data_IF_965932739422
#
_entry.id   IF_965932739422
#
_cell.length_a   1.000
_cell.length_b   1.000
_cell.length_c   1.000
_cell.angle_alpha   90.00
_cell.angle_beta   90.00
_cell.angle_gamma   90.00
#
_symmetry.space_group_name_H-M   'P 1'
#
loop_
_entity.id
_entity.type
_entity.pdbx_description
1 polymer ?
#
# COMPACT_ATOMS: atom_id res chain seq x y z
N UNK A 1 30.23 -23.41 14.61
CA UNK A 1 29.55 -24.26 15.19
C UNK A 1 28.43 -23.48 16.25
N UNK A 2 27.30 -24.12 16.22
CA UNK A 2 25.97 -23.70 16.84
C UNK A 2 26.22 -24.50 18.07
N UNK A 3 26.02 -23.67 19.34
CA UNK A 3 26.20 -24.28 21.10
C UNK A 3 24.78 -23.99 21.03
N UNK A 4 23.80 -24.98 21.54
CA UNK A 4 22.64 -24.89 22.40
C UNK A 4 23.10 -25.04 24.01
N UNK A 5 22.28 -23.93 24.34
CA UNK A 5 22.36 -23.86 26.02
C UNK A 5 20.99 -24.42 26.30
N UNK A 6 20.33 -26.00 26.80
CA UNK A 6 19.30 -25.88 27.49
C UNK A 6 19.18 -25.43 28.79
N UNK A 7 18.15 -25.73 29.39
CA UNK A 7 17.54 -25.74 31.01
C UNK A 7 18.40 -24.54 31.67
N UNK A 8 18.26 -23.02 30.63
CA UNK A 8 18.60 -22.22 31.62
C UNK A 8 17.32 -21.44 31.87
N UNK A 9 17.65 -20.49 33.03
CA UNK A 9 16.58 -19.68 33.68
C UNK A 9 17.23 -18.15 33.36
N UNK A 10 16.28 -17.18 32.90
CA UNK A 10 16.20 -15.95 32.82
C UNK A 10 15.72 -15.29 34.19
N UNK A 11 16.37 -14.81 34.87
CA UNK A 11 16.09 -14.41 36.21
C UNK A 11 15.72 -12.98 36.51
N UNK A 12 14.71 -12.46 36.97
CA UNK A 12 14.71 -10.67 37.31
C UNK A 12 13.49 -11.41 38.62
N UNK A 13 14.38 -10.55 39.71
CA UNK A 13 14.55 -10.78 40.99
C UNK A 13 13.85 -12.05 41.47
N UNK A 14 12.51 -12.27 42.08
CA UNK A 14 11.82 -13.88 42.45
C UNK A 14 11.47 -14.31 41.33
N UNK A 15 11.72 -13.66 40.11
CA UNK A 15 10.95 -14.39 38.85
C UNK A 15 12.48 -15.41 37.41
N UNK A 16 11.78 -16.35 37.56
CA UNK A 16 12.54 -17.79 36.83
C UNK A 16 11.59 -17.97 35.67
N UNK A 17 12.23 -17.50 34.73
CA UNK A 17 11.72 -18.24 33.00
C UNK A 17 12.65 -19.22 32.52
N UNK A 18 12.32 -20.55 32.59
CA UNK A 18 12.97 -21.08 31.52
C UNK A 18 13.22 -21.16 30.09
N UNK A 19 13.91 -21.12 29.81
CA UNK A 19 14.37 -20.89 28.37
C UNK A 19 15.24 -21.65 27.81
N UNK A 20 15.40 -21.73 26.61
CA UNK A 20 17.20 -22.68 25.90
C UNK A 20 17.63 -21.88 24.95
N UNK A 21 18.81 -20.88 25.30
CA UNK A 21 19.37 -20.04 24.38
C UNK A 21 20.81 -21.22 23.41
N UNK A 22 20.00 -20.60 22.23
CA UNK A 22 20.98 -20.71 20.38
C UNK A 22 22.67 -19.43 21.01
N UNK A 23 23.41 -20.09 20.98
CA UNK A 23 24.40 -19.17 21.07
C UNK A 23 25.08 -19.27 19.91
N UNK A 24 25.41 -18.32 18.77
CA UNK A 24 25.80 -18.67 17.24
C UNK A 24 27.09 -17.66 17.53
N UNK A 25 28.31 -18.39 17.22
CA UNK A 25 29.60 -18.12 17.46
C UNK A 25 30.03 -16.87 16.83
N UNK A 26 29.35 -16.79 15.45
CA UNK A 26 29.91 -15.57 14.78
C UNK A 26 28.99 -14.43 14.39
N UNK A 27 28.08 -13.97 15.15
CA UNK A 27 26.89 -13.15 15.01
C UNK A 27 27.20 -12.21 16.60
N UNK A 28 28.35 -11.93 16.81
CA UNK A 28 28.69 -10.95 18.21
C UNK A 28 27.74 -9.05 17.82
N UNK A 29 27.29 -9.06 16.28
CA UNK A 29 26.36 -7.76 15.86
C UNK A 29 24.84 -8.06 16.52
N UNK A 30 24.73 -9.26 16.75
CA UNK A 30 22.94 -10.07 17.37
C UNK A 30 23.16 -9.23 18.99
N UNK A 31 22.52 -7.96 18.86
CA UNK A 31 21.98 -7.35 20.30
C UNK A 31 21.36 -7.94 21.09
N UNK A 32 20.68 -9.47 20.58
CA UNK A 32 19.17 -9.86 21.60
C UNK A 32 19.53 -11.15 21.29
N UNK A 33 19.44 -11.43 22.80
CA UNK A 33 19.60 -13.02 23.29
C UNK A 33 18.25 -13.60 23.48
N UNK A 34 17.01 -12.87 23.42
CA UNK A 34 15.95 -13.53 24.41
C UNK A 34 15.25 -13.94 22.89
N UNK A 35 15.07 -13.11 22.19
CA UNK A 35 13.93 -14.44 20.72
C UNK A 35 12.89 -14.28 20.84
N UNK A 36 11.99 -14.68 19.75
CA UNK A 36 10.69 -15.12 19.66
C UNK A 36 10.23 -15.68 21.15
N UNK A 37 10.80 -17.16 21.66
CA UNK A 37 10.27 -17.44 22.23
C UNK A 37 10.18 -17.42 24.00
N UNK A 38 10.82 -15.98 23.89
CA UNK A 38 10.86 -15.18 25.45
C UNK A 38 9.78 -14.09 24.89
N UNK A 39 9.29 -13.22 24.14
CA UNK A 39 8.51 -12.68 23.81
C UNK A 39 7.22 -13.36 23.65
N UNK A 40 7.12 -14.81 23.44
CA UNK A 40 5.81 -15.61 23.60
C UNK A 40 5.29 -16.17 25.12
N UNK A 41 6.50 -16.32 25.94
CA UNK A 41 6.52 -16.47 28.13
C UNK A 41 6.05 -14.60 28.11
N UNK A 42 5.77 -13.59 27.78
CA UNK A 42 6.21 -12.47 28.11
C UNK A 42 4.31 -11.77 26.99
N UNK A 43 3.64 -12.29 26.25
CA UNK A 43 3.26 -11.88 25.37
C UNK A 43 2.25 -10.62 25.67
N UNK A 44 2.05 -10.28 26.87
CA UNK A 44 1.52 -9.35 27.59
C UNK A 44 2.79 -8.19 27.74
N UNK A 45 2.99 -7.91 26.98
CA UNK A 45 4.04 -7.09 27.37
C UNK A 45 4.60 -5.19 26.66
N UNK A 46 4.44 -4.29 27.05
CA UNK A 46 4.98 -3.08 26.55
C UNK A 46 6.15 -2.82 26.61
N UNK A 47 6.44 -2.20 25.59
CA UNK A 47 7.68 -1.63 25.33
C UNK A 47 7.92 -0.04 25.11
N UNK A 48 9.09 -0.03 26.13
CA UNK A 48 9.43 1.55 26.72
C UNK A 48 11.05 1.44 26.15
N UNK A 49 11.57 3.18 26.35
CA UNK A 49 12.72 3.56 26.15
C UNK A 49 13.26 2.83 27.11
N UNK A 50 13.17 2.87 28.24
CA UNK A 50 13.71 1.95 29.41
C UNK A 50 14.03 0.89 29.33
N UNK A 51 13.18 -0.30 28.60
CA UNK A 51 12.82 -1.87 28.82
C UNK A 51 11.55 -2.26 28.36
N UNK A 52 11.53 -3.46 28.19
CA UNK A 52 10.17 -4.59 28.19
C UNK A 52 9.29 -4.09 29.68
N UNK A 53 8.26 -3.96 29.97
CA UNK A 53 7.44 -4.42 31.03
C UNK A 53 6.24 -4.92 30.76
N UNK A 54 6.00 -6.54 31.58
CA UNK A 54 4.70 -7.31 31.12
C UNK A 54 4.45 -7.28 32.47
N UNK A 55 3.43 -7.88 32.81
CA UNK A 55 2.85 -8.55 34.18
C UNK A 55 2.99 -10.09 34.29
N UNK A 56 3.46 -10.37 35.11
CA UNK A 56 3.73 -11.85 35.26
C UNK A 56 3.44 -12.31 36.90
N UNK A 57 2.70 -13.21 37.31
CA UNK A 57 2.23 -13.32 38.51
C UNK A 57 1.39 -12.57 39.15
N UNK A 58 0.93 -11.57 38.51
CA UNK A 58 0.22 -10.28 38.73
C UNK A 58 0.95 -8.78 39.23
N UNK A 59 2.40 -9.25 39.35
CA UNK A 59 3.58 -8.61 39.59
C UNK A 59 4.03 -7.92 38.25
N UNK A 60 4.35 -6.51 38.36
CA UNK A 60 4.36 -5.47 37.23
C UNK A 60 6.02 -5.70 37.14
N UNK A 61 6.99 -6.05 36.01
CA UNK A 61 8.25 -6.69 35.88
C UNK A 61 8.71 -6.00 34.90
N UNK A 62 9.93 -5.22 34.88
CA UNK A 62 11.05 -4.58 33.56
C UNK A 62 11.87 -5.26 33.67
N UNK A 63 12.16 -5.63 32.58
CA UNK A 63 13.13 -6.54 31.86
C UNK A 63 14.45 -5.14 30.69
N UNK A 64 15.20 -4.33 31.45
CA UNK A 64 15.58 -3.51 31.11
C UNK A 64 16.79 -3.56 30.08
N UNK A 65 16.59 -2.47 28.83
CA UNK A 65 17.60 -2.76 28.25
C UNK A 65 19.30 -2.30 28.07
N UNK A 66 19.79 -2.92 28.16
CA UNK A 66 21.52 -2.60 28.26
C UNK A 66 22.06 -1.27 27.59
N UNK A 67 21.52 -1.47 26.31
CA UNK A 67 21.65 -0.26 24.92
C UNK A 67 20.66 0.25 24.90
N UNK A 68 19.89 1.51 24.72
CA UNK A 68 19.42 2.57 24.09
C UNK A 68 18.70 2.00 23.06
N UNK A 69 17.22 1.15 22.60
CA UNK A 69 16.53 0.67 21.18
C UNK A 69 16.89 1.14 20.26
N UNK A 70 17.95 0.84 19.27
CA UNK A 70 17.62 1.24 17.93
C UNK A 70 16.85 1.04 17.16
N UNK A 71 15.46 2.13 16.71
CA UNK A 71 14.50 2.58 16.28
C UNK A 71 14.73 2.51 15.08
N UNK A 72 15.01 1.62 14.26
CA UNK A 72 15.18 1.22 12.69
C UNK A 72 13.96 1.40 12.33
N UNK A 73 12.82 1.90 12.59
CA UNK A 73 11.41 2.41 12.39
C UNK A 73 11.68 3.61 11.58
N UNK A 74 12.34 4.47 12.37
CA UNK A 74 12.69 5.97 11.58
C UNK A 74 13.20 6.02 10.62
N UNK A 75 14.06 5.46 10.00
CA UNK A 75 14.46 5.00 8.86
C UNK A 75 13.19 4.70 7.57
N UNK A 76 13.08 3.84 8.00
CA UNK A 76 11.45 3.16 7.31
C UNK A 76 10.66 4.31 7.36
N UNK A 77 9.96 4.91 8.20
CA UNK A 77 9.06 5.70 8.10
C UNK A 77 9.51 7.05 7.16
N UNK A 78 11.06 7.43 7.01
CA UNK A 78 11.36 8.33 6.30
C UNK A 78 11.88 7.62 5.28
N UNK A 79 12.07 6.81 4.79
CA UNK A 79 11.84 6.03 3.18
C UNK A 79 10.49 5.92 2.74
N UNK A 80 9.43 5.32 3.77
CA UNK A 80 8.21 5.61 3.32
C UNK A 80 7.12 6.81 2.90
N UNK A 81 8.06 7.64 3.54
CA UNK A 81 7.41 9.22 3.19
C UNK A 81 7.85 9.49 2.20
N UNK A 82 9.10 9.64 1.66
CA UNK A 82 9.77 10.02 0.49
C UNK A 82 9.00 8.99 -0.50
N UNK A 83 8.88 8.01 -0.30
CA UNK A 83 7.27 6.89 -1.33
C UNK A 83 6.29 7.37 -1.99
N UNK A 84 5.48 7.69 -0.71
CA UNK A 84 4.67 8.54 -0.73
C UNK A 84 4.50 10.05 -1.82
N UNK A 85 5.61 10.99 -1.43
CA UNK A 85 5.88 11.54 -1.75
C UNK A 85 6.27 11.78 -3.22
N UNK A 86 6.54 11.05 -3.59
CA UNK A 86 6.86 10.69 -4.88
C UNK A 86 5.47 10.19 -5.94
N UNK A 87 4.92 8.89 -5.49
CA UNK A 87 3.75 8.79 -5.93
C UNK A 87 2.67 9.24 -5.81
N UNK A 88 2.55 10.81 -5.21
CA UNK A 88 1.31 11.55 -5.24
C UNK A 88 1.85 12.48 -6.36
N UNK A 89 3.25 13.05 -6.57
CA UNK A 89 3.52 13.61 -7.50
C UNK A 89 3.53 13.03 -9.12
N UNK A 90 4.28 11.65 -9.15
CA UNK A 90 3.58 10.94 -10.33
C UNK A 90 2.14 11.09 -10.61
N UNK A 91 1.16 10.49 -9.93
CA UNK A 91 -0.36 10.90 -10.08
C UNK A 91 -0.55 12.39 -10.64
N UNK A 92 0.02 13.74 -9.82
CA UNK A 92 -0.45 14.69 -10.56
C UNK A 92 0.12 15.34 -11.54
N UNK A 93 1.13 14.54 -12.25
CA UNK A 93 1.84 14.29 -13.79
C UNK A 93 0.82 13.97 -14.44
N UNK A 94 0.55 12.86 -14.05
CA UNK A 94 -0.63 11.97 -15.14
C UNK A 94 -1.78 12.56 -15.38
N UNK A 95 -2.48 13.42 -14.12
CA UNK A 95 -3.80 14.24 -14.02
C UNK A 95 -3.74 14.95 -15.07
N UNK A 96 -2.20 16.21 -14.48
CA UNK A 96 -1.98 17.68 -15.62
C UNK A 96 -2.00 16.83 -17.04
N UNK A 97 -0.91 16.06 -17.26
CA UNK A 97 -0.88 15.25 -18.57
C UNK A 97 -2.58 15.42 -19.65
N UNK A 98 -3.10 14.56 -18.98
CA UNK A 98 -4.70 13.81 -19.06
C UNK A 98 -5.61 15.09 -19.52
N UNK A 99 -5.33 16.10 -18.45
CA UNK A 99 -6.27 17.22 -18.80
C UNK A 99 -5.95 18.62 -19.57
N UNK A 100 -4.59 18.38 -20.34
CA UNK A 100 -3.90 19.04 -21.25
C UNK A 100 -4.36 18.34 -22.73
N UNK A 101 -4.36 16.98 -22.66
CA UNK A 101 -4.81 15.96 -23.58
C UNK A 101 -6.63 16.66 -23.86
N UNK A 102 -6.84 16.19 -22.80
CA UNK A 102 -8.77 17.00 -22.88
C UNK A 102 -9.32 18.26 -23.49
N UNK A 103 -8.45 19.38 -23.34
CA UNK A 103 -8.55 20.34 -23.44
C UNK A 103 -8.44 20.45 -25.02
N UNK A 104 -6.91 19.98 -25.57
CA UNK A 104 -6.35 19.54 -26.54
C UNK A 104 -7.55 19.12 -28.11
N UNK A 105 -8.28 17.84 -27.66
CA UNK A 105 -9.07 16.95 -28.03
C UNK A 105 -10.53 17.77 -28.43
N UNK A 106 -10.93 18.48 -27.31
CA UNK A 106 -12.01 19.36 -27.54
C UNK A 106 -12.06 20.32 -28.18
N UNK A 107 -11.28 21.30 -28.20
CA UNK A 107 -10.85 22.45 -28.81
C UNK A 107 -10.28 22.07 -30.44
N UNK A 108 -10.11 21.23 -30.45
CA UNK A 108 -10.03 20.32 -31.93
C UNK A 108 -11.31 20.00 -32.79
N UNK A 109 -12.00 19.40 -32.20
CA UNK A 109 -13.73 19.11 -32.44
C UNK A 109 -14.37 20.78 -32.12
N UNK A 110 -14.06 21.64 -31.53
CA UNK A 110 -14.59 22.54 -31.63
C UNK A 110 -14.32 23.36 -32.82
N UNK A 111 -13.03 23.40 -33.14
CA UNK A 111 -12.28 23.91 -34.79
C UNK A 111 -13.00 23.34 -35.54
N UNK A 112 -13.51 22.06 -35.73
CA UNK A 112 -14.02 21.02 -37.12
C UNK A 112 -15.19 21.56 -36.69
N UNK A 113 -16.02 21.92 -36.13
CA UNK A 113 -17.55 22.29 -35.79
C UNK A 113 -18.32 21.05 -35.56
N UNK A 114 -17.31 19.69 -35.14
CA UNK A 114 -17.91 18.71 -34.71
C UNK A 114 -18.91 18.72 -33.61
N UNK A 115 -18.44 19.45 -32.59
CA UNK A 115 -19.17 19.70 -31.35
C UNK A 115 -19.44 21.32 -30.96
N UNK A 116 -20.42 22.09 -30.21
CA UNK A 116 -20.70 23.08 -30.37
C UNK A 116 -21.34 23.31 -28.76
N UNK A 117 -20.75 24.30 -27.57
CA UNK A 117 -21.21 24.79 -26.16
C UNK A 117 -23.08 24.55 -26.60
N UNK A 118 -23.43 24.05 -25.44
CA UNK A 118 -24.94 23.50 -25.38
C UNK A 118 -25.12 23.88 -24.19
N UNK A 119 -27.07 24.45 -23.87
CA UNK A 119 -27.36 24.67 -22.55
C UNK A 119 -28.58 23.75 -22.50
N UNK A 120 -28.46 22.43 -23.07
CA UNK A 120 -29.30 21.32 -22.60
C UNK A 120 -29.56 21.31 -21.61
N UNK A 121 -30.71 20.50 -21.17
CA UNK A 121 -30.72 20.15 -19.55
C UNK A 121 -29.88 18.75 -19.53
N UNK A 122 -29.85 17.92 -20.78
CA UNK A 122 -29.33 16.34 -21.05
C UNK A 122 -27.86 16.49 -20.67
N UNK A 123 -27.26 15.99 -20.21
CA UNK A 123 -26.05 15.51 -20.04
C UNK A 123 -26.09 14.40 -19.85
N UNK A 124 -24.27 13.70 -20.25
CA UNK A 124 -24.07 12.23 -20.37
C UNK A 124 -22.66 12.43 -19.89
N UNK A 125 -22.22 11.61 -18.69
CA UNK A 125 -20.46 11.32 -18.19
C UNK A 125 -19.70 11.20 -19.79
N UNK A 126 -18.97 11.64 -19.56
CA UNK A 126 -17.43 11.29 -20.88
C UNK A 126 -15.91 10.46 -19.94
N UNK A 127 -15.64 9.84 -20.53
CA UNK A 127 -14.97 9.16 -20.00
C UNK A 127 -13.33 9.09 -20.96
N UNK A 128 -12.19 9.10 -20.35
CA UNK A 128 -11.19 8.88 -21.48
C UNK A 128 -10.74 7.27 -21.30
N UNK A 129 -10.67 6.85 -22.46
CA UNK A 129 -10.25 5.35 -22.12
C UNK A 129 -8.55 5.27 -22.89
N UNK A 130 -8.13 4.97 -22.14
CA UNK A 130 -6.44 4.16 -22.51
C UNK A 130 -6.62 2.64 -22.93
N UNK A 131 -6.04 2.18 -24.10
CA UNK A 131 -5.64 1.44 -24.08
C UNK A 131 -4.38 1.26 -24.44
N UNK A 132 -3.50 -0.16 -23.76
CA UNK A 132 -1.92 0.25 -23.91
C UNK A 132 -1.05 0.09 -24.99
N UNK A 133 -1.51 0.91 -26.31
CA UNK A 133 -0.69 1.17 -27.36
C UNK A 133 -1.75 2.16 -27.65
N UNK A 134 -2.48 2.75 -27.83
CA UNK A 134 -3.39 3.49 -29.02
C UNK A 134 -3.36 4.95 -27.69
N UNK A 135 -3.40 6.33 -29.04
CA UNK A 135 -3.69 7.22 -28.39
C UNK A 135 -5.62 7.48 -27.43
N UNK A 136 -4.54 8.07 -26.10
CA UNK A 136 -6.57 8.14 -25.23
C UNK A 136 -7.66 8.61 -25.96
N UNK A 137 -8.83 8.09 -26.38
CA UNK A 137 -9.81 8.15 -26.84
C UNK A 137 -11.27 8.82 -25.33
N UNK A 138 -11.61 9.92 -26.56
CA UNK A 138 -12.75 10.28 -25.50
C UNK A 138 -13.67 9.42 -25.79
N UNK A 139 -14.46 8.97 -25.08
CA UNK A 139 -15.97 8.27 -25.37
C UNK A 139 -17.32 9.17 -23.96
N UNK A 140 -18.68 9.31 -25.03
CA UNK A 140 -19.18 9.35 -23.86
C UNK A 140 -20.48 8.26 -23.67
N UNK A 141 -20.82 8.14 -22.20
CA UNK A 141 -21.52 6.76 -21.79
C UNK A 141 -22.93 7.15 -22.04
N UNK A 142 -23.63 6.96 -23.62
CA UNK A 142 -24.69 7.21 -23.76
C UNK A 142 -26.04 6.03 -23.54
N UNK A 143 -25.28 5.16 -22.40
CA UNK A 143 -26.05 3.57 -22.27
C UNK A 143 -27.33 3.99 -21.35
N UNK A 144 -27.49 5.37 -20.61
CA UNK A 144 -28.54 5.69 -20.08
C UNK A 144 -30.24 6.42 -21.28
N UNK A 145 -29.53 6.68 -22.54
CA UNK A 145 -30.18 7.00 -23.44
C UNK A 145 -30.83 6.04 -24.14
N UNK A 146 -32.34 5.90 -24.08
CA UNK A 146 -33.50 4.85 -24.80
C UNK A 146 -33.48 5.34 -26.49
N UNK A 147 -32.82 4.56 -26.76
CA UNK A 147 -33.15 5.23 -28.65
C UNK A 147 -33.79 3.94 -29.60
N UNK A 148 -34.56 4.12 -30.23
CA UNK A 148 -35.60 3.08 -31.03
C UNK A 148 -34.75 2.39 -31.94
N UNK A 149 -34.78 1.53 -32.06
CA UNK A 149 -33.49 0.90 -33.27
C UNK A 149 -34.31 0.21 -34.40
N UNK A 150 -33.46 0.54 -35.66
CA UNK A 150 -34.16 0.51 -36.55
C UNK A 150 -33.62 -1.46 -36.55
N UNK A 151 -34.39 -2.18 -37.48
CA UNK A 151 -34.12 -3.49 -37.68
C UNK A 151 -32.74 -3.56 -38.71
N UNK A 152 -31.54 -3.93 -38.32
CA UNK A 152 -30.30 -3.88 -39.11
C UNK A 152 -30.36 -5.45 -39.73
N UNK A 153 -30.16 -5.45 -41.19
CA UNK A 153 -30.31 -6.39 -42.05
C UNK A 153 -29.15 -6.90 -41.23
N UNK A 154 -28.71 -8.59 -41.25
CA UNK A 154 -27.44 -9.41 -40.98
C UNK A 154 -27.15 -9.60 -41.96
N UNK A 155 -25.18 -9.65 -41.76
CA UNK A 155 -24.49 -9.50 -42.78
C UNK A 155 -24.75 -10.76 -44.03
N UNK A 156 -25.07 -11.84 -43.88
CA UNK A 156 -25.70 -12.41 -44.91
C UNK A 156 -26.77 -12.52 -45.67
N UNK A 157 -27.74 -11.70 -45.12
CA UNK A 157 -28.92 -10.80 -45.70
C UNK A 157 -28.64 -9.78 -47.11
N UNK A 158 -27.20 -9.15 -46.57
CA UNK A 158 -26.51 -8.34 -47.39
C UNK A 158 -25.43 -8.85 -48.59
N UNK A 159 -25.29 -9.88 -48.46
CA UNK A 159 -23.95 -10.79 -49.17
C UNK A 159 -25.22 -11.38 -50.91
N UNK A 160 -26.16 -11.77 -50.40
CA UNK A 160 -27.18 -11.62 -51.17
C UNK A 160 -27.77 -11.06 -52.40
N UNK A 161 -27.26 -9.92 -52.16
CA UNK A 161 -27.83 -8.77 -53.32
C UNK A 161 -26.77 -8.80 -54.40
#
# INVERSE_FOLDING_TARGET
>A
MKFKISDVHICNGDIYIKQSFILVKYNLDIRIILGQPFLEVIKLFTVTNKGITTKLFQQKILFAFNKKPITKEINFLKTLSIFKEHSINLIRTKEKHLKQLLTSQIHNLLNRKLIRPSKSSLSYAAFYINKNSETPRLVINYKPLNIARHPIPNKKDLSKR
#
